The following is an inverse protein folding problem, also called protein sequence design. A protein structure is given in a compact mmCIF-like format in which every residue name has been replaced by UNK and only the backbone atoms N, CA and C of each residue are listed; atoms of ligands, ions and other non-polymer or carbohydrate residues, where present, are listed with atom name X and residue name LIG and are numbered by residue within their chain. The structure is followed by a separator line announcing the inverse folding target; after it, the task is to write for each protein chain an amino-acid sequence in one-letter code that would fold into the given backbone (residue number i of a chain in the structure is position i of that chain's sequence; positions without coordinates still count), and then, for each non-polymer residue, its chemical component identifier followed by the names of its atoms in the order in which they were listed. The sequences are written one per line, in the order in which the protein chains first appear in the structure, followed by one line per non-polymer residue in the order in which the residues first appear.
data_IF_568340685804
#
_entry.id   IF_568340685804
#
_cell.length_a   1.000
_cell.length_b   1.000
_cell.length_c   1.000
_cell.angle_alpha   90.00
_cell.angle_beta   90.00
_cell.angle_gamma   90.00
#
_symmetry.space_group_name_H-M   'P 1'
#
loop_
_entity.id
_entity.type
_entity.pdbx_description
1 polymer ?
#
# COMPACT_ATOMS: atom_id res chain seq x y z
N UNK A 1 -12.55 14.79 3.18
CA UNK A 1 -12.69 13.72 1.47
C UNK A 1 -11.48 12.74 1.86
N UNK A 2 -12.00 11.81 1.25
CA UNK A 2 -11.13 10.59 1.29
C UNK A 2 -10.67 9.98 -0.18
N UNK A 3 -9.27 9.88 0.03
CA UNK A 3 -8.37 8.89 -1.39
C UNK A 3 -8.48 7.71 -1.38
N UNK A 4 -8.51 7.13 -2.11
CA UNK A 4 -8.76 5.52 -2.59
C UNK A 4 -7.35 5.75 -3.40
N UNK A 5 -7.00 5.01 -2.66
CA UNK A 5 -5.35 3.77 -3.14
C UNK A 5 -5.47 2.61 -4.11
N UNK A 6 -4.53 2.83 -5.33
CA UNK A 6 -4.54 1.81 -6.30
C UNK A 6 -3.45 0.67 -5.86
N UNK A 7 -3.53 -0.12 -6.08
CA UNK A 7 -2.51 -1.39 -5.86
C UNK A 7 -0.89 -1.23 -6.18
N UNK A 8 -1.02 -0.54 -7.34
CA UNK A 8 0.18 0.61 -7.79
C UNK A 8 0.66 1.04 -6.64
N UNK A 9 0.49 1.95 -5.71
CA UNK A 9 0.95 2.99 -4.62
C UNK A 9 1.69 1.96 -3.86
N UNK A 10 1.20 0.96 -3.53
CA UNK A 10 1.54 -0.20 -2.91
C UNK A 10 2.87 -0.66 -2.89
N UNK A 11 2.85 -1.17 -4.40
CA UNK A 11 4.13 -2.08 -5.15
C UNK A 11 5.26 -1.30 -5.52
N UNK A 12 4.88 0.12 -5.90
CA UNK A 12 5.84 0.76 -5.89
C UNK A 12 6.88 1.56 -4.79
N UNK A 13 6.08 1.93 -3.42
CA UNK A 13 6.27 2.23 -2.53
C UNK A 13 7.44 1.23 -2.32
N UNK A 14 6.71 -0.08 -1.82
CA UNK A 14 7.63 -1.38 -1.78
C UNK A 14 9.01 -1.70 -2.13
N UNK A 15 8.93 -1.34 -4.07
CA UNK A 15 9.34 -1.72 -4.43
C UNK A 15 11.01 -0.94 -4.84
N UNK A 16 10.68 0.60 -4.85
CA UNK A 16 11.40 1.56 -5.19
C UNK A 16 12.05 2.82 -4.42
N UNK A 17 10.98 2.94 -3.45
CA UNK A 17 11.72 4.35 -2.62
C UNK A 17 11.01 4.08 -1.23
N UNK A 18 10.23 3.31 -0.89
CA UNK A 18 9.54 2.93 0.30
C UNK A 18 10.18 1.84 0.96
N UNK A 19 10.91 0.60 0.66
CA UNK A 19 11.00 -0.04 1.28
C UNK A 19 10.85 -0.54 2.33
N UNK A 20 9.95 -1.71 2.91
CA UNK A 20 9.57 -1.92 4.60
C UNK A 20 10.74 -1.57 5.69
N UNK A 21 11.49 -2.31 5.35
CA UNK A 21 13.35 -1.94 5.96
C UNK A 21 13.76 -0.33 5.84
N UNK A 22 13.66 -0.11 4.72
CA UNK A 22 14.11 1.11 4.51
C UNK A 22 13.54 2.66 4.79
N UNK A 23 12.25 2.73 4.66
CA UNK A 23 11.31 3.46 4.80
C UNK A 23 10.36 3.02 6.06
N UNK A 24 9.95 2.37 7.28
CA UNK A 24 8.87 2.43 7.98
C UNK A 24 7.81 3.56 7.87
N UNK A 25 8.14 4.93 8.51
CA UNK A 25 7.72 5.91 8.44
C UNK A 25 6.61 6.40 7.64
N UNK A 26 6.90 5.89 5.83
CA UNK A 26 5.69 6.23 5.26
C UNK A 26 4.28 5.49 5.18
N UNK A 27 5.04 3.80 5.99
CA UNK A 27 3.85 2.78 6.00
C UNK A 27 3.33 3.08 7.17
N UNK A 28 3.65 3.82 8.60
CA UNK A 28 2.94 4.04 9.36
C UNK A 28 2.16 5.05 9.30
N UNK A 29 2.58 6.28 8.74
CA UNK A 29 1.28 7.38 7.83
C UNK A 29 0.62 6.87 7.33
N UNK A 30 0.22 6.14 6.07
CA UNK A 30 -0.31 5.47 6.08
C UNK A 30 -1.59 4.53 6.87
N UNK A 31 -0.83 3.97 7.80
CA UNK A 31 -2.33 3.38 8.68
C UNK A 31 -3.11 4.90 9.30
N UNK A 32 -1.86 5.41 9.65
CA UNK A 32 -3.01 6.80 10.55
C UNK A 32 -3.56 7.67 9.68
N UNK A 33 -3.38 7.78 8.53
CA UNK A 33 -4.25 8.13 7.49
C UNK A 33 -5.35 7.59 6.81
N UNK A 34 -5.11 6.23 7.12
CA UNK A 34 -6.45 5.27 6.91
C UNK A 34 -7.64 5.46 8.12
N UNK A 35 -7.14 5.41 9.20
CA UNK A 35 -7.52 5.61 10.55
C UNK A 35 -7.90 6.60 10.97
N UNK A 36 -7.66 7.65 10.36
CA UNK A 36 -8.53 9.24 9.90
C UNK A 36 -9.10 9.53 9.50
N UNK A 37 -9.78 8.28 8.71
CA UNK A 37 -10.47 8.01 7.37
C UNK A 37 -10.13 8.81 6.28
N UNK A 38 -8.63 9.27 6.15
CA UNK A 38 -8.54 9.95 4.60
C UNK A 38 -7.81 9.39 3.79
N UNK A 39 -7.50 8.49 3.99
CA UNK A 39 -7.06 7.40 2.71
C UNK A 39 -7.77 5.92 3.09
N UNK A 40 -7.81 5.42 1.99
CA UNK A 40 -8.09 3.77 1.82
C UNK A 40 -8.05 3.31 0.93
N UNK A 41 -8.62 1.46 0.46
CA UNK A 41 -8.21 1.05 -0.59
C UNK A 41 -9.88 -0.25 -0.81
N UNK A 42 -10.06 -0.72 -1.96
CA UNK A 42 -10.71 -1.97 -2.24
C UNK A 42 -10.39 -3.20 -2.12
N UNK A 43 -11.35 -4.30 -1.49
CA UNK A 43 -10.78 -5.01 -1.28
C UNK A 43 -10.30 -6.25 -2.37
N UNK A 44 -10.40 -5.48 -3.51
CA UNK A 44 -9.86 -6.12 -4.94
C UNK A 44 -8.46 -5.24 -5.24
N UNK A 45 -8.21 -4.46 -4.42
CA UNK A 45 -6.66 -3.99 -4.19
C UNK A 45 -5.58 -4.56 -3.18
N UNK A 46 -6.40 -5.29 -2.65
CA UNK A 46 -5.72 -6.26 -1.87
C UNK A 46 -5.35 -7.67 -1.93
N UNK A 47 -6.50 -8.65 -3.41
CA UNK A 47 -6.57 -9.38 -3.53
C UNK A 47 -5.21 -9.48 -4.87
N UNK A 48 -5.19 -8.61 -5.31
CA UNK A 48 -3.98 -7.89 -6.56
C UNK A 48 -3.13 -8.04 -5.62
N UNK A 49 -2.58 -7.39 -4.68
CA UNK A 49 -1.05 -7.41 -3.69
C UNK A 49 -0.88 -8.77 -3.32
N UNK A 50 -2.15 -9.21 -3.43
CA UNK A 50 -1.65 -11.14 -2.32
C UNK A 50 -1.27 -11.97 -3.92
N UNK A 51 -1.53 -11.89 -4.70
CA UNK A 51 -1.75 -12.38 -5.94
C UNK A 51 -0.39 -11.97 -6.63
N UNK A 52 -0.33 -11.04 -6.96
CA UNK A 52 0.90 -10.35 -7.99
C UNK A 52 2.29 -10.56 -6.95
N UNK A 53 2.54 -10.99 -5.58
CA UNK A 53 3.46 -11.66 -4.57
C UNK A 53 4.03 -13.22 -5.13
N UNK A 54 2.64 -13.40 -5.60
CA UNK A 54 2.79 -15.38 -6.05
C UNK A 54 3.59 -15.50 -7.51
N UNK A 55 3.04 -14.77 -8.25
CA UNK A 55 3.41 -15.06 -10.28
C UNK A 55 4.93 -14.68 -10.35
N UNK A 56 5.80 -14.84 -9.56
CA UNK A 56 7.05 -14.43 -9.65
C UNK A 56 7.97 -15.35 -9.02
N UNK A 57 7.31 -16.85 -9.12
CA UNK A 57 7.86 -18.23 -9.20
C UNK A 57 8.68 -18.65 -10.23
#
# INVERSE_FOLDING_TARGET
MTYLLDANVFIQAKNLHYGLDFCPAFWEWLIENHAAGKVGSIDKVGDEIAVGSDELS
#
